data_IF_072278874553
#
_entry.id   IF_072278874553
#
_cell.length_a   1.000
_cell.length_b   1.000
_cell.length_c   1.000
_cell.angle_alpha   90.00
_cell.angle_beta   90.00
_cell.angle_gamma   90.00
#
_symmetry.space_group_name_H-M   'P 1'
#
loop_
_entity.id
_entity.type
_entity.pdbx_description
1 polymer ?
#
# COMPACT_ATOMS: atom_id res chain seq x y z
N UNK A 1 25.76 -9.81 -7.53
CA UNK A 1 26.18 -8.56 -7.82
C UNK A 1 25.22 -7.59 -7.25
N UNK A 2 25.94 -7.04 -6.24
CA UNK A 2 25.44 -5.70 -5.29
C UNK A 2 26.10 -4.99 -5.14
N UNK A 3 25.19 -3.72 -5.58
CA UNK A 3 26.13 -2.63 -6.03
C UNK A 3 26.12 -1.96 -4.48
N UNK A 4 27.14 -1.44 -4.13
CA UNK A 4 27.24 -1.02 -2.83
C UNK A 4 26.97 0.58 -2.71
N UNK A 5 24.71 0.75 -2.53
CA UNK A 5 25.08 1.74 -2.63
C UNK A 5 25.23 2.80 -1.49
N UNK A 6 25.21 3.67 -1.06
CA UNK A 6 25.57 4.57 -0.33
C UNK A 6 24.78 4.72 0.80
N UNK A 7 24.77 4.09 1.53
CA UNK A 7 23.78 4.26 2.76
C UNK A 7 24.00 5.81 3.60
N UNK A 8 24.76 6.38 3.36
CA UNK A 8 24.63 7.51 3.80
C UNK A 8 23.95 8.96 3.28
N UNK A 9 23.88 8.59 2.60
CA UNK A 9 23.51 9.50 0.79
C UNK A 9 22.59 9.21 0.42
N UNK A 10 21.98 8.13 0.28
CA UNK A 10 20.78 7.95 -0.27
C UNK A 10 20.09 6.64 0.51
N UNK A 11 19.03 6.43 -0.33
CA UNK A 11 17.74 5.45 0.17
C UNK A 11 17.63 4.51 -0.97
N UNK A 12 17.71 3.02 -1.15
CA UNK A 12 17.45 2.29 -1.84
C UNK A 12 15.65 1.50 -2.16
N UNK A 13 15.04 2.67 -3.22
CA UNK A 13 13.47 2.40 -2.99
C UNK A 13 13.26 0.94 -3.84
N UNK A 14 12.41 0.36 -3.37
CA UNK A 14 12.28 -0.88 -4.27
C UNK A 14 10.29 -1.28 -4.16
N UNK A 15 9.73 -1.04 -5.12
CA UNK A 15 7.93 -0.89 -5.02
C UNK A 15 7.85 -2.76 -5.31
N UNK A 16 7.50 -3.21 -4.77
CA UNK A 16 7.17 -4.62 -5.48
C UNK A 16 5.77 -5.33 -5.52
N UNK A 17 5.29 -5.92 -6.71
CA UNK A 17 3.59 -6.62 -6.97
C UNK A 17 4.00 -8.03 -6.50
N UNK A 18 3.36 -8.85 -6.37
CA UNK A 18 3.30 -10.37 -6.32
C UNK A 18 3.63 -10.35 -7.86
N UNK A 19 3.09 -10.17 -8.93
CA UNK A 19 3.90 -10.51 -10.50
C UNK A 19 5.01 -9.59 -10.76
N UNK A 20 5.22 -8.84 -10.10
CA UNK A 20 6.87 -8.32 -10.76
C UNK A 20 7.07 -7.14 -9.90
N UNK A 21 8.96 -6.42 -10.12
CA UNK A 21 9.23 -5.16 -9.27
C UNK A 21 8.96 -4.25 -10.27
N UNK A 22 8.05 -3.58 -9.56
CA UNK A 22 7.50 -2.48 -10.43
C UNK A 22 8.24 -0.76 -10.60
N UNK A 23 8.98 -0.67 -9.54
CA UNK A 23 10.26 0.50 -9.18
C UNK A 23 11.50 -0.55 -9.00
N UNK A 24 13.00 -0.20 -8.93
CA UNK A 24 13.31 -0.18 -8.06
C UNK A 24 14.60 0.86 -8.42
N UNK A 25 14.83 1.59 -7.26
CA UNK A 25 15.99 2.83 -7.74
C UNK A 25 16.72 3.50 -6.63
N UNK A 26 17.55 4.52 -6.23
CA UNK A 26 17.91 5.16 -5.43
C UNK A 26 17.53 6.28 -5.79
N UNK A 27 17.01 6.81 -4.53
CA UNK A 27 16.62 8.05 -4.03
C UNK A 27 17.25 8.50 -3.12
N UNK A 28 17.13 10.06 -2.84
CA UNK A 28 17.46 11.00 -1.88
C UNK A 28 16.85 10.82 -0.60
N UNK A 29 15.43 11.02 -1.01
CA UNK A 29 14.63 11.11 0.42
C UNK A 29 13.24 10.07 -0.88
N UNK A 30 12.36 9.75 0.36
CA UNK A 30 11.13 8.95 -0.36
C UNK A 30 10.34 9.11 1.14
N UNK A 31 8.75 9.88 0.44
CA UNK A 31 7.75 9.54 1.49
C UNK A 31 6.66 8.69 0.82
N UNK A 32 5.91 8.40 2.12
CA UNK A 32 5.06 6.91 1.63
C UNK A 32 3.65 6.99 2.55
N UNK A 33 2.89 7.21 1.87
CA UNK A 33 1.38 7.05 2.99
C UNK A 33 1.50 6.11 3.22
N UNK A 34 0.98 6.33 5.16
CA UNK A 34 0.89 5.20 5.50
C UNK A 34 -0.22 5.02 6.70
N UNK A 35 -0.81 4.39 7.23
CA UNK A 35 -1.92 4.55 8.07
C UNK A 35 -1.56 5.20 9.32
N UNK A 36 -0.50 5.78 9.83
CA UNK A 36 -0.10 7.10 10.69
C UNK A 36 -0.50 8.10 9.53
N UNK A 37 -0.84 8.30 8.57
CA UNK A 37 -0.38 9.45 7.90
C UNK A 37 0.88 9.56 6.99
N UNK A 38 1.77 10.74 6.46
CA UNK A 38 2.71 10.54 5.72
C UNK A 38 3.62 10.46 6.82
N UNK A 39 4.83 9.44 6.16
CA UNK A 39 6.13 8.98 6.48
C UNK A 39 7.03 9.28 5.29
N UNK A 40 8.11 10.23 6.22
CA UNK A 40 9.11 10.56 4.81
C UNK A 40 10.57 9.80 5.22
N UNK A 41 11.25 9.03 4.62
CA UNK A 41 12.71 8.62 5.04
C UNK A 41 13.76 8.71 3.65
N UNK A 42 14.95 9.26 5.17
CA UNK A 42 15.55 10.26 4.46
C UNK A 42 17.03 8.75 4.50
N UNK A 43 18.29 8.62 4.14
CA UNK A 43 19.38 8.28 3.95
C UNK A 43 19.31 7.65 6.16
N UNK A 44 20.13 6.68 6.59
CA UNK A 44 20.21 6.12 7.77
C UNK A 44 18.75 6.37 8.32
N UNK A 45 17.65 5.90 7.98
CA UNK A 45 16.78 6.13 8.72
C UNK A 45 16.47 4.48 9.72
N UNK A 46 15.99 4.58 11.42
CA UNK A 46 15.72 3.50 11.91
C UNK A 46 15.07 2.26 11.09
N UNK A 47 15.22 1.20 11.34
CA UNK A 47 14.23 0.18 10.75
C UNK A 47 12.73 0.05 10.94
N UNK A 48 11.90 0.17 10.05
CA UNK A 48 10.30 0.47 10.67
C UNK A 48 10.08 -0.69 9.82
N UNK A 49 8.65 -1.35 10.05
CA UNK A 49 7.40 -2.03 9.89
C UNK A 49 6.55 -1.19 9.38
N UNK A 50 5.62 -1.21 8.92
CA UNK A 50 4.35 -0.25 8.67
C UNK A 50 3.01 -0.58 7.43
N UNK A 51 2.06 -0.54 8.03
CA UNK A 51 1.14 -0.59 6.92
C UNK A 51 1.10 0.50 5.97
N UNK A 52 0.97 0.37 4.92
CA UNK A 52 0.37 0.99 3.44
C UNK A 52 -0.77 1.51 2.76
N UNK A 53 -1.06 2.65 3.06
CA UNK A 53 -2.18 3.18 2.09
C UNK A 53 -2.35 3.37 1.20
N UNK A 54 -3.69 2.92 -0.07
CA UNK A 54 -3.45 3.70 -1.23
C UNK A 54 -3.01 5.37 -1.67
N UNK A 55 -2.15 5.26 -2.37
CA UNK A 55 -2.09 6.78 -2.37
C UNK A 55 -0.68 6.81 -3.51
N UNK A 56 -0.21 8.41 -3.10
CA UNK A 56 0.71 8.46 -4.14
C UNK A 56 2.48 8.90 -3.33
N UNK A 57 2.95 7.58 -3.66
CA UNK A 57 4.68 8.31 -3.25
C UNK A 57 4.99 8.97 -3.79
N UNK A 58 6.09 9.85 -2.95
CA UNK A 58 7.05 11.06 -3.25
C UNK A 58 7.81 10.46 -3.32
N UNK A 59 9.23 10.42 -4.06
CA UNK A 59 10.55 10.15 -3.91
C UNK A 59 11.72 11.45 -5.28
N UNK A 60 12.54 11.26 -4.36
CA UNK A 60 13.78 12.51 -4.72
C UNK A 60 15.15 11.86 -5.93
N UNK A 61 14.88 11.95 -6.89
CA UNK A 61 16.40 11.23 -7.79
C UNK A 61 17.25 12.38 -8.44
N UNK A 62 18.30 11.84 -8.62
CA UNK A 62 18.93 12.84 -9.93
C UNK A 62 18.21 13.20 -10.89
N UNK A 63 17.17 12.69 -11.28
CA UNK A 63 16.25 13.33 -12.45
C UNK A 63 15.32 14.27 -11.48
N UNK A 64 15.46 14.77 -10.64
CA UNK A 64 14.25 15.60 -9.97
C UNK A 64 13.16 14.47 -8.71
N UNK A 65 11.64 15.18 -8.29
CA UNK A 65 10.72 14.67 -7.72
C UNK A 65 10.07 14.19 -8.61
N UNK A 66 9.50 12.50 -8.05
CA UNK A 66 9.29 11.66 -9.43
C UNK A 66 8.25 11.32 -8.04
N UNK A 67 6.75 10.46 -8.96
CA UNK A 67 5.51 10.44 -7.78
C UNK A 67 5.00 8.87 -8.72
N UNK A 68 4.85 7.60 -7.86
CA UNK A 68 4.51 6.76 -8.23
C UNK A 68 2.94 6.32 -7.29
N UNK A 69 2.49 5.76 -8.32
CA UNK A 69 0.59 5.35 -7.55
C UNK A 69 1.42 3.80 -6.66
N UNK A 70 0.33 3.60 -5.57
CA UNK A 70 0.26 2.46 -4.34
C UNK A 70 -0.77 1.93 -4.19
N UNK A 71 -1.30 1.01 -4.23
CA UNK A 71 -1.67 0.19 -3.63
C UNK A 71 -1.79 -0.15 -2.29
N UNK A 72 -2.93 -0.27 -0.90
CA UNK A 72 -2.64 -1.05 -0.18
C UNK A 72 -1.30 -1.76 0.43
N UNK A 73 -0.71 -1.84 1.20
CA UNK A 73 0.30 -3.00 1.66
C UNK A 73 1.29 -2.72 2.58
N UNK A 74 2.55 -3.06 2.39
CA UNK A 74 3.36 -3.25 3.70
C UNK A 74 4.78 -2.18 3.09
N UNK A 75 4.82 -1.85 3.98
CA UNK A 75 6.39 -0.76 3.92
C UNK A 75 7.64 -1.81 5.00
N UNK A 76 8.64 -2.29 4.60
CA UNK A 76 9.73 -2.37 5.45
C UNK A 76 10.85 -1.89 5.09
N UNK A 77 11.53 -1.26 6.27
CA UNK A 77 12.81 -0.06 6.09
C UNK A 77 14.13 -1.25 6.97
N UNK A 78 14.87 -1.19 6.04
CA UNK A 78 16.24 -1.91 6.53
C UNK A 78 17.38 -1.78 6.27
N UNK A 79 18.46 -1.06 7.16
CA UNK A 79 19.56 -1.07 6.13
C UNK A 79 19.55 -0.01 5.26
N UNK A 80 18.90 1.29 4.87
CA UNK A 80 19.03 2.26 3.90
C UNK A 80 18.44 1.64 2.41
N UNK A 81 17.59 0.83 2.81
CA UNK A 81 16.51 -0.16 2.22
C UNK A 81 15.05 0.38 2.42
N UNK A 82 14.16 0.49 1.59
CA UNK A 82 12.92 0.79 1.50
C UNK A 82 12.06 -0.15 0.65
N UNK A 83 11.43 -1.28 1.12
CA UNK A 83 10.66 -1.85 0.71
C UNK A 83 9.25 -1.86 0.72
N UNK A 84 8.38 -1.84 -0.34
CA UNK A 84 6.95 -1.81 -0.72
C UNK A 84 6.27 -2.62 -1.08
N UNK A 85 5.69 -3.56 -0.71
CA UNK A 85 5.56 -4.35 -0.86
C UNK A 85 3.61 -3.98 -0.72
N UNK A 86 3.19 -4.34 -2.37
CA UNK A 86 1.86 -3.75 -2.83
C UNK A 86 0.88 -4.26 -3.20
N UNK A 87 -0.27 -4.45 -3.50
CA UNK A 87 -1.48 -5.21 -4.62
C UNK A 87 -0.82 -4.38 -6.22
N UNK A 88 -1.80 -4.54 -6.84
CA UNK A 88 -1.57 -4.19 -8.37
C UNK A 88 -2.16 -2.58 -8.37
N UNK A 89 -0.91 -1.58 -9.11
CA UNK A 89 -1.20 -0.35 -8.78
C UNK A 89 -1.88 0.33 -9.79
N UNK A 90 -2.95 -0.40 -9.64
CA UNK A 90 -4.15 -0.24 -10.98
C UNK A 90 -5.26 1.24 -9.69
N UNK A 91 -4.23 2.65 -10.89
CA UNK A 91 -4.93 3.58 -10.57
C UNK A 91 -6.34 3.69 -10.96
N UNK A 92 -7.13 3.04 -10.66
CA UNK A 92 -8.73 3.91 -10.81
C UNK A 92 -8.81 4.76 -11.07
N UNK A 93 -9.21 5.63 -12.05
CA UNK A 93 -9.60 6.53 -12.49
C UNK A 93 -10.36 7.29 -11.65
N UNK A 94 -10.04 7.96 -10.00
CA UNK A 94 -11.17 8.63 -9.41
C UNK A 94 -11.80 9.89 -10.51
N UNK A 95 -13.36 10.17 -10.84
CA UNK A 95 -13.54 10.73 -11.69
C UNK A 95 -13.59 12.12 -11.06
N UNK A 96 -14.27 13.33 -11.53
CA UNK A 96 -14.23 14.68 -10.89
C UNK A 96 -15.51 15.12 -9.75
N UNK A 97 -15.38 15.57 -8.39
CA UNK A 97 -16.17 15.53 -7.79
C UNK A 97 -17.63 16.47 -8.68
N UNK A 98 -18.90 15.46 -8.14
CA UNK A 98 -19.97 15.87 -8.78
C UNK A 98 -20.09 15.64 -9.87
N UNK A 99 -19.83 14.58 -11.01
CA UNK A 99 -19.58 13.82 -11.67
C UNK A 99 -20.53 12.82 -11.53
N UNK A 100 -21.34 12.01 -12.44
CA UNK A 100 -22.44 10.85 -12.64
C UNK A 100 -21.44 9.57 -12.16
N UNK A 101 -20.16 9.86 -12.72
CA UNK A 101 -19.11 8.91 -12.70
C UNK A 101 -18.65 8.78 -11.00
N UNK A 102 -19.20 9.83 -9.99
CA UNK A 102 -18.61 9.97 -8.69
C UNK A 102 -19.62 8.97 -8.16
N UNK A 103 -20.82 9.48 -8.44
CA UNK A 103 -22.25 9.02 -7.95
C UNK A 103 -22.15 7.00 -7.77
N UNK A 104 -22.01 6.83 -9.27
CA UNK A 104 -21.67 5.63 -9.68
C UNK A 104 -20.56 4.81 -8.83
N UNK A 105 -19.58 5.63 -8.48
CA UNK A 105 -17.90 4.82 -7.91
C UNK A 105 -18.55 4.93 -6.26
N UNK A 106 -19.25 5.84 -5.67
CA UNK A 106 -19.71 5.94 -4.41
C UNK A 106 -20.49 4.90 -4.57
N UNK A 107 -21.68 4.24 -5.16
CA UNK A 107 -22.68 3.16 -5.37
C UNK A 107 -22.09 1.86 -5.39
N UNK A 108 -20.99 1.75 -6.19
CA UNK A 108 -20.05 0.85 -6.21
C UNK A 108 -19.33 0.12 -4.76
N UNK A 109 -18.75 1.05 -4.82
CA UNK A 109 -17.85 1.12 -3.18
C UNK A 109 -18.58 0.44 -1.86
N UNK A 110 -19.98 1.24 -2.23
CA UNK A 110 -21.09 0.40 -1.37
C UNK A 110 -21.60 -0.82 -1.08
N UNK A 111 -21.66 -1.63 -2.56
CA UNK A 111 -22.00 -2.78 -2.86
C UNK A 111 -20.88 -3.46 -2.28
N UNK A 112 -20.31 -3.28 -2.92
CA UNK A 112 -18.93 -3.86 -2.64
C UNK A 112 -18.48 -4.16 -0.61
N UNK A 113 -19.28 -3.61 0.28
CA UNK A 113 -19.20 -3.17 1.64
C UNK A 113 -20.61 -4.23 2.05
N UNK A 114 -21.40 -4.09 1.30
CA UNK A 114 -22.55 -5.42 1.44
C UNK A 114 -22.85 -6.27 1.63
N UNK A 115 -21.57 -7.01 0.41
CA UNK A 115 -21.41 -8.48 0.11
C UNK A 115 -20.65 -9.44 1.24
N UNK A 116 -20.73 -8.97 2.77
CA UNK A 116 -20.71 -9.60 3.70
C UNK A 116 -21.93 -9.45 4.77
N UNK A 117 -22.50 -10.47 4.55
CA UNK A 117 -23.61 -11.25 5.55
C UNK A 117 -24.25 -12.29 4.95
N UNK A 118 -23.73 -13.39 5.50
CA UNK A 118 -24.17 -14.94 5.35
C UNK A 118 -23.67 -15.74 5.85
N UNK A 119 -23.47 -16.35 6.96
CA UNK A 119 -22.45 -17.55 7.03
C UNK A 119 -21.76 -17.87 8.69
N UNK A 120 -22.47 -17.21 9.59
CA UNK A 120 -22.08 -18.10 10.87
C UNK A 120 -23.12 -17.72 11.96
N UNK A 121 -23.69 -18.95 11.87
CA UNK A 121 -24.37 -19.47 13.29
C UNK A 121 -24.47 -20.89 13.72
N UNK A 122 -23.67 -20.96 14.26
CA UNK A 122 -23.23 -22.88 14.66
C UNK A 122 -24.83 -23.02 15.93
N UNK A 123 -25.40 -23.84 15.74
CA UNK A 123 -26.10 -24.60 16.43
C UNK A 123 -26.17 -26.08 16.62
N UNK A 124 -25.42 -26.48 17.82
CA UNK A 124 -25.12 -27.62 18.14
C UNK A 124 -26.16 -28.31 18.64
N UNK A 125 -26.83 -29.60 17.94
CA UNK A 125 -28.25 -30.34 18.49
C UNK A 125 -27.71 -31.06 20.12
N UNK A 126 -28.22 -30.54 20.86
CA UNK A 126 -27.98 -30.93 22.64
C UNK A 126 -29.49 -31.09 22.95
N UNK A 127 -29.89 -32.19 22.83
CA UNK A 127 -31.53 -32.88 23.62
C UNK A 127 -32.46 -32.21 23.42
N UNK A 128 -33.70 -33.36 23.12
CA UNK A 128 -34.62 -34.35 24.08
C UNK A 128 -35.58 -34.66 23.34
N UNK A 129 -35.85 -35.88 23.66
CA UNK A 129 -36.41 -37.06 23.28
C UNK A 129 -37.41 -37.05 23.95
N UNK A 130 -39.16 -37.35 23.16
CA UNK A 130 -40.03 -37.62 23.78
C UNK A 130 -40.51 -39.10 24.33
N UNK A 131 -40.86 -39.22 25.51
CA UNK A 131 -41.54 -40.35 26.11
C UNK A 131 -41.83 -42.08 26.23
#
# INVERSE_FOLDING_TARGET
MTERFDQATAVWLRIVTPERVQLETSAHWVQVPTVEGMLGVWPLHAPLISAVTPGEVEYETAAGIQHVWVDSGILHIRHGQVVVLTGSPERLPMPERGTAAWDQSIEDMSGALGATSEGEEGASPAKAGPA
#
